data_IF_615159560382
#
_entry.id   IF_615159560382
#
_cell.length_a   1.000
_cell.length_b   1.000
_cell.length_c   1.000
_cell.angle_alpha   90.00
_cell.angle_beta   90.00
_cell.angle_gamma   90.00
#
_symmetry.space_group_name_H-M   'P 1'
#
loop_
_entity.id
_entity.type
_entity.pdbx_description
1 polymer ?
#
# COMPACT_ATOMS: atom_id res chain seq x y z
N UNK A 1 5.12 5.33 5.59
CA UNK A 1 3.67 5.16 4.68
C UNK A 1 4.15 4.65 3.29
N UNK A 2 3.71 3.57 3.16
CA UNK A 2 3.94 2.94 1.92
C UNK A 2 2.50 3.39 0.37
N UNK A 3 2.52 2.90 -0.20
CA UNK A 3 1.34 3.14 -1.38
C UNK A 3 0.70 1.45 -2.00
N UNK A 4 -0.79 1.62 -2.69
CA UNK A 4 -0.66 0.35 -3.34
C UNK A 4 0.01 0.33 -4.50
N UNK A 5 1.02 1.32 -5.03
CA UNK A 5 1.78 1.44 -6.12
C UNK A 5 2.99 0.67 -5.85
N UNK A 6 3.55 0.47 -4.45
CA UNK A 6 4.46 0.08 -4.16
C UNK A 6 4.46 -1.88 -4.21
N UNK A 7 3.13 -2.36 -4.24
CA UNK A 7 2.34 -3.59 -4.30
C UNK A 7 2.80 -3.87 -5.90
N UNK A 8 2.29 -2.62 -6.77
CA UNK A 8 1.80 -2.80 -8.36
C UNK A 8 2.22 -1.59 -8.64
N UNK A 9 3.16 -1.86 -9.47
CA UNK A 9 3.72 -0.37 -9.70
C UNK A 9 2.66 0.29 -10.84
N UNK A 10 2.83 1.66 -11.22
CA UNK A 10 1.58 1.97 -12.33
C UNK A 10 2.67 3.11 -13.62
N UNK A 11 2.66 2.83 -14.89
CA UNK A 11 3.12 3.76 -15.81
C UNK A 11 2.49 5.45 -15.19
N UNK A 12 3.85 6.18 -15.66
CA UNK A 12 3.79 7.52 -15.72
C UNK A 12 4.34 7.78 -14.09
N UNK A 13 4.27 7.28 -13.10
CA UNK A 13 4.80 7.37 -11.48
C UNK A 13 5.91 6.29 -11.17
N UNK A 14 6.97 5.88 -12.22
CA UNK A 14 7.96 5.01 -12.22
C UNK A 14 8.36 5.30 -11.04
N UNK A 15 9.72 6.65 -10.52
CA UNK A 15 10.27 6.98 -9.16
C UNK A 15 9.22 6.88 -7.83
N UNK A 16 7.91 6.97 -8.40
CA UNK A 16 7.18 7.61 -7.06
C UNK A 16 6.68 5.82 -6.93
N UNK A 17 6.33 5.21 -7.21
CA UNK A 17 6.20 3.43 -7.26
C UNK A 17 7.69 2.55 -6.48
N UNK A 18 8.48 3.36 -6.78
CA UNK A 18 10.12 2.58 -6.74
C UNK A 18 10.17 3.02 -4.98
N UNK A 19 10.13 4.33 -4.81
CA UNK A 19 10.30 4.66 -3.80
C UNK A 19 9.21 3.97 -2.89
N UNK A 20 8.03 3.49 -3.16
CA UNK A 20 6.64 3.60 -2.30
C UNK A 20 6.95 1.89 -1.92
N UNK A 21 7.80 0.97 -3.12
CA UNK A 21 8.11 -0.12 -2.86
C UNK A 21 9.54 -0.42 -1.89
N UNK A 22 10.44 0.39 -1.58
CA UNK A 22 11.37 0.54 -1.01
C UNK A 22 11.12 0.58 0.49
N UNK A 23 9.81 1.72 0.64
CA UNK A 23 9.26 1.56 1.70
C UNK A 23 9.06 0.23 2.39
N UNK A 24 8.55 -0.51 1.80
CA UNK A 24 7.90 -1.80 1.89
C UNK A 24 9.00 -2.94 2.27
N UNK A 25 9.70 -2.66 1.23
CA UNK A 25 10.84 -3.96 1.76
C UNK A 25 11.65 -3.56 2.87
N UNK A 26 12.21 -2.52 3.08
CA UNK A 26 12.57 -1.65 4.39
C UNK A 26 11.79 -1.90 5.41
N UNK A 27 10.27 -1.38 5.47
CA UNK A 27 9.73 -2.26 7.05
C UNK A 27 9.66 -3.85 6.62
N UNK A 28 9.53 -4.38 5.84
CA UNK A 28 9.90 -6.10 6.05
C UNK A 28 11.54 -6.44 6.61
N UNK A 29 12.49 -6.31 6.51
CA UNK A 29 13.78 -5.74 7.02
C UNK A 29 13.95 -5.91 8.23
N UNK A 30 13.31 -4.39 8.51
CA UNK A 30 13.09 -3.41 9.90
C UNK A 30 12.38 -4.96 11.03
N UNK A 31 11.30 -4.87 10.42
CA UNK A 31 10.06 -6.43 11.41
C UNK A 31 11.15 -7.92 12.04
N UNK A 32 11.75 -7.98 10.67
CA UNK A 32 12.57 -9.18 10.97
C UNK A 32 13.80 -9.02 12.16
N UNK A 33 14.30 -7.83 11.99
CA UNK A 33 15.64 -7.18 12.79
C UNK A 33 14.48 -7.16 14.30
N UNK A 34 13.75 -6.57 14.44
CA UNK A 34 13.27 -5.93 15.52
C UNK A 34 12.24 -6.76 16.15
N UNK A 35 11.87 -8.24 15.84
CA UNK A 35 11.28 -9.21 16.34
C UNK A 35 10.93 -9.58 17.41
N UNK A 36 12.55 -9.18 18.48
CA UNK A 36 12.39 -9.95 19.70
C UNK A 36 12.52 -8.38 21.15
N UNK A 37 12.46 -7.26 20.38
CA UNK A 37 12.40 -5.88 21.25
C UNK A 37 11.15 -5.52 21.62
N UNK A 38 10.34 -5.98 21.54
CA UNK A 38 9.44 -5.36 21.59
C UNK A 38 8.42 -4.46 20.87
N UNK A 39 9.06 -3.86 19.70
CA UNK A 39 9.00 -2.82 18.83
C UNK A 39 8.21 -3.66 17.82
N UNK A 40 6.61 -2.91 17.02
CA UNK A 40 6.08 -3.21 16.23
C UNK A 40 6.20 -2.63 15.18
N UNK A 41 6.47 -2.88 14.17
CA UNK A 41 6.08 -2.07 12.71
C UNK A 41 4.99 -2.37 12.08
N UNK A 42 4.26 -1.75 11.02
CA UNK A 42 3.01 -1.23 10.30
C UNK A 42 3.53 -0.82 9.11
N UNK A 43 2.95 -1.46 7.97
CA UNK A 43 3.23 -0.58 6.78
C UNK A 43 1.99 -0.62 6.38
N UNK A 44 1.24 0.83 5.90
CA UNK A 44 0.16 0.85 5.57
C UNK A 44 0.32 1.72 4.08
N UNK A 45 -0.75 0.70 3.24
CA UNK A 45 -0.48 0.90 1.41
C UNK A 45 -2.11 1.55 1.26
N UNK A 46 -1.68 2.99 0.94
CA UNK A 46 -3.43 3.39 0.80
C UNK A 46 -3.32 3.58 -1.10
N UNK A 47 -4.40 3.00 -1.36
CA UNK A 47 -4.82 3.80 -3.09
C UNK A 47 -5.39 4.91 -3.06
N UNK A 48 -5.60 5.30 -4.23
CA UNK A 48 -5.35 6.89 -4.67
C UNK A 48 -6.26 7.30 -3.61
N UNK A 49 -5.60 8.70 -2.66
CA UNK A 49 -5.94 9.39 -1.71
C UNK A 49 -6.74 10.21 -2.46
N UNK A 50 -7.78 10.44 -1.94
CA UNK A 50 -9.05 12.33 -2.78
C UNK A 50 -8.26 13.37 -1.47
N UNK A 51 -6.94 13.87 -1.84
CA UNK A 51 -6.39 14.83 -1.12
C UNK A 51 -5.88 15.55 -2.64
N UNK A 52 -5.01 16.71 -2.42
CA UNK A 52 -4.37 18.04 -3.28
C UNK A 52 -3.83 17.23 -4.04
N UNK A 53 -2.69 16.35 -3.41
CA UNK A 53 -1.55 15.49 -4.08
C UNK A 53 -2.09 14.58 -5.29
N UNK A 54 -3.48 14.27 -5.07
CA UNK A 54 -4.23 12.75 -5.79
C UNK A 54 -5.03 13.99 -7.00
N UNK A 55 -5.28 15.23 -6.49
CA UNK A 55 -5.83 15.88 -7.44
C UNK A 55 -5.15 15.68 -8.80
N UNK A 56 -6.15 15.97 -10.01
CA UNK A 56 -6.10 15.51 -11.32
C UNK A 56 -5.25 14.39 -11.57
N UNK A 57 -5.37 13.18 -10.58
CA UNK A 57 -5.05 12.01 -10.78
C UNK A 57 -6.32 11.04 -11.15
N UNK A 58 -7.07 10.47 -12.22
CA UNK A 58 -7.89 9.73 -12.39
C UNK A 58 -8.15 8.50 -11.92
N UNK A 59 -8.20 8.08 -11.28
CA UNK A 59 -8.74 6.89 -10.12
C UNK A 59 -8.60 5.74 -11.30
N UNK A 60 -7.50 3.85 -11.02
CA UNK A 60 -8.32 2.97 -11.98
C UNK A 60 -9.95 3.23 -12.02
N UNK A 61 -10.74 2.40 -12.40
CA UNK A 61 -12.27 2.57 -12.97
C UNK A 61 -12.44 1.27 -11.65
N UNK A 62 -11.22 0.56 -11.85
CA UNK A 62 -12.00 -0.99 -10.69
C UNK A 62 -11.51 -0.85 -9.10
N UNK A 63 -10.45 -0.09 -9.52
CA UNK A 63 -9.61 0.15 -7.50
C UNK A 63 -10.48 1.46 -6.67
N UNK A 64 -10.89 2.08 -7.76
CA UNK A 64 -11.59 3.46 -6.94
C UNK A 64 -10.41 4.53 -6.12
N UNK A 65 -10.89 5.63 -5.48
CA UNK A 65 -10.05 6.18 -4.23
C UNK A 65 -10.84 5.83 -2.84
N UNK A 66 -9.97 6.63 -1.91
CA UNK A 66 -10.29 6.57 -0.82
C UNK A 66 -10.31 7.71 -0.22
N UNK A 67 -10.85 8.09 0.91
CA UNK A 67 -10.71 9.57 2.05
C UNK A 67 -9.49 9.71 2.80
N UNK A 68 -9.01 10.51 3.20
CA UNK A 68 -7.99 10.81 4.47
C UNK A 68 -8.60 9.91 5.42
N UNK A 69 -9.75 10.10 5.58
CA UNK A 69 -10.50 9.21 6.70
C UNK A 69 -10.58 7.98 6.77
N UNK A 70 -10.81 7.51 5.63
CA UNK A 70 -10.39 5.78 5.43
C UNK A 70 -9.24 5.28 5.47
N UNK A 71 -8.46 5.91 5.34
CA UNK A 71 -7.06 5.77 5.30
C UNK A 71 -6.39 6.36 7.09
N UNK A 72 -6.83 7.27 7.66
CA UNK A 72 -6.79 7.44 9.65
C UNK A 72 -7.30 5.85 10.29
N UNK A 73 -9.01 6.01 10.06
CA UNK A 73 -9.52 4.62 10.34
C UNK A 73 -8.71 3.50 10.11
N UNK A 74 -8.48 3.33 9.14
CA UNK A 74 -7.49 2.13 8.75
C UNK A 74 -5.95 1.63 9.57
N UNK A 75 -5.28 2.92 9.98
CA UNK A 75 -4.11 3.12 10.47
C UNK A 75 -4.82 3.06 12.01
N UNK A 76 -5.67 3.31 12.43
CA UNK A 76 -6.04 2.95 14.15
C UNK A 76 -6.54 1.42 14.57
N UNK A 77 -7.04 1.14 12.91
CA UNK A 77 -7.67 -0.28 13.05
C UNK A 77 -6.14 -1.37 12.94
N UNK A 78 -5.15 -0.98 12.24
CA UNK A 78 -4.11 -1.62 12.26
C UNK A 78 -3.59 -1.82 13.45
N UNK A 79 -3.19 -0.62 13.76
CA UNK A 79 -2.32 -0.07 15.54
C UNK A 79 -3.22 -1.60 16.63
N UNK A 80 -4.88 -1.66 16.57
CA UNK A 80 -5.23 -1.92 17.48
C UNK A 80 -5.32 -3.57 17.08
N UNK A 81 -5.11 -3.75 16.08
CA UNK A 81 -5.33 -5.10 15.36
C UNK A 81 -3.93 -5.76 15.26
N UNK A 82 -3.00 -4.96 15.61
CA UNK A 82 -1.23 -5.34 15.70
C UNK A 82 -0.75 -6.14 14.28
N UNK A 83 -1.61 -5.46 13.24
CA UNK A 83 -1.55 -6.13 11.47
C UNK A 83 0.27 -5.49 10.70
N UNK A 84 0.79 -6.28 10.87
CA UNK A 84 2.07 -5.52 10.09
C UNK A 84 1.56 -4.72 8.39
N UNK A 85 0.74 -5.38 7.91
CA UNK A 85 0.32 -5.45 7.00
C UNK A 85 -1.34 -4.81 6.06
N UNK A 86 -1.29 -3.53 6.05
CA UNK A 86 -2.28 -3.17 5.27
C UNK A 86 -2.70 -2.43 3.89
N UNK A 87 -4.02 -2.96 3.19
CA UNK A 87 -4.04 -2.19 2.01
C UNK A 87 -5.03 -1.22 2.61
N UNK A 88 -6.01 -0.06 1.89
CA UNK A 88 -6.69 0.58 2.03
C UNK A 88 -7.32 0.91 0.64
N UNK A 89 -8.42 0.12 0.20
CA UNK A 89 -9.18 0.00 0.79
C UNK A 89 -8.57 -1.67 1.06
N UNK A 90 -9.28 -2.40 2.26
CA UNK A 90 -8.05 -3.64 2.38
C UNK A 90 -8.96 -4.83 1.56
N UNK A 91 -9.93 -5.08 0.98
CA UNK A 91 -10.32 -5.53 -0.23
C UNK A 91 -9.84 -5.49 -1.74
N UNK A 92 -8.59 -4.54 -2.12
CA UNK A 92 -7.37 -4.74 -2.55
C UNK A 92 -6.40 -5.52 -2.38
N UNK A 93 -6.02 -5.58 -0.89
CA UNK A 93 -5.06 -6.49 -0.43
C UNK A 93 -4.85 -7.51 -1.09
N UNK A 94 -5.74 -8.46 -1.36
CA UNK A 94 -5.91 -9.80 -1.40
C UNK A 94 -5.90 -9.97 -3.65
N UNK A 95 -6.59 -8.90 -4.14
CA UNK A 95 -6.53 -8.83 -5.25
C UNK A 95 -4.90 -8.49 -5.69
N UNK A 96 -4.54 -7.12 -5.08
CA UNK A 96 -2.91 -6.83 -5.87
C UNK A 96 -1.91 -7.97 -5.41
N UNK A 97 -2.27 -9.04 -5.15
CA UNK A 97 -1.17 -9.79 -4.85
C UNK A 97 -1.58 -10.59 -5.91
N UNK A 98 -3.03 -11.24 -5.82
CA UNK A 98 -2.73 -11.78 -7.55
C UNK A 98 -2.68 -11.40 -8.64
N UNK A 99 -3.12 -10.29 -8.61
CA UNK A 99 -2.60 -9.09 -9.82
C UNK A 99 -0.97 -9.71 -10.38
N UNK A 100 -0.36 -9.32 -9.03
CA UNK A 100 1.48 -9.35 -8.90
C UNK A 100 1.91 -11.02 -9.34
N UNK A 101 0.90 -11.82 -9.02
CA UNK A 101 1.34 -13.24 -9.50
C UNK A 101 1.29 -13.88 -10.90
N UNK A 102 0.16 -13.01 -11.75
CA UNK A 102 0.22 -13.32 -12.92
C UNK A 102 1.79 -13.34 -13.79
N UNK A 103 1.59 -13.79 -15.17
CA UNK A 103 2.44 -13.67 -16.03
C UNK A 103 2.66 -12.07 -16.67
N UNK A 104 3.84 -11.48 -16.56
CA UNK A 104 4.23 -10.31 -16.86
C UNK A 104 3.21 -9.60 -17.93
N UNK A 105 3.15 -10.37 -19.02
CA UNK A 105 2.22 -9.98 -20.37
C UNK A 105 1.18 -9.66 -19.77
N UNK A 106 0.08 -9.93 -18.69
CA UNK A 106 -0.84 -10.42 -18.15
C UNK A 106 -0.96 -8.72 -16.98
N UNK A 107 -0.81 -8.17 -16.47
CA UNK A 107 -0.30 -7.06 -15.84
C UNK A 107 -0.39 -5.78 -16.25
N UNK A 108 0.30 -5.60 -17.76
CA UNK A 108 0.32 -4.70 -18.52
C UNK A 108 -0.86 -4.05 -19.53
#
# INVERSE_FOLDING_TARGET
>A
MASATGINPLAGVAVYSDTKAAVIAFSDALRRELRKTGVRIIVVNPNLVRTAMGAGITPPAFTGSVSATDVSLAVLKALRKKRFWVVVPRRLGPMLRVIKMLPTGMQD
#
